data_IF_912704250686
#
_entry.id   IF_912704250686
#
_cell.length_a   1.000
_cell.length_b   1.000
_cell.length_c   1.000
_cell.angle_alpha   90.00
_cell.angle_beta   90.00
_cell.angle_gamma   90.00
#
_symmetry.space_group_name_H-M   'P 1'
#
loop_
_entity.id
_entity.type
_entity.pdbx_description
1 polymer ?
#
# COMPACT_ATOMS: atom_id res chain seq x y z
N UNK A 1 45.71 -6.11 -26.14
CA UNK A 1 43.77 -6.61 -26.05
C UNK A 1 43.15 -5.12 -25.87
N UNK A 2 42.18 -4.52 -27.06
CA UNK A 2 41.59 -3.64 -26.28
C UNK A 2 40.25 -4.13 -26.14
N UNK A 3 40.39 -3.65 -24.84
CA UNK A 3 38.75 -3.98 -24.12
C UNK A 3 37.76 -2.75 -24.41
N UNK A 4 37.55 -3.44 -25.61
CA UNK A 4 35.74 -3.14 -26.29
C UNK A 4 34.90 -2.97 -24.76
N UNK A 5 34.54 -1.93 -24.15
CA UNK A 5 33.35 -1.96 -23.32
C UNK A 5 32.79 -1.81 -24.69
N UNK A 6 31.51 -2.54 -24.37
CA UNK A 6 30.35 -1.74 -25.35
C UNK A 6 29.77 -0.75 -24.88
N UNK A 7 29.80 0.22 -26.28
CA UNK A 7 29.47 2.24 -25.93
C UNK A 7 27.90 1.69 -25.33
N UNK A 8 27.34 2.54 -24.27
CA UNK A 8 26.58 2.60 -23.67
C UNK A 8 25.87 2.32 -24.70
N UNK A 9 25.06 1.30 -24.67
CA UNK A 9 23.55 1.02 -25.98
C UNK A 9 22.60 1.93 -25.36
N UNK A 10 22.49 2.64 -25.84
CA UNK A 10 20.69 3.44 -25.67
C UNK A 10 19.60 2.69 -26.05
N UNK A 11 19.91 1.65 -26.85
CA UNK A 11 18.63 1.01 -27.15
C UNK A 11 18.97 -0.28 -25.84
N UNK A 12 19.85 -0.90 -25.55
CA UNK A 12 19.44 -1.71 -24.52
C UNK A 12 18.65 -1.27 -23.03
N UNK A 13 19.89 -0.03 -22.70
CA UNK A 13 19.11 0.52 -21.51
C UNK A 13 17.50 1.81 -21.64
N UNK A 14 17.00 1.50 -22.80
CA UNK A 14 15.54 2.09 -23.28
C UNK A 14 14.72 0.40 -23.41
N UNK A 15 15.14 -0.98 -23.66
CA UNK A 15 14.73 -2.23 -23.14
C UNK A 15 14.22 -2.22 -21.76
N UNK A 16 15.80 -2.88 -21.68
CA UNK A 16 15.72 -2.57 -19.52
C UNK A 16 14.97 -1.65 -19.20
N UNK A 17 14.79 -0.20 -19.61
CA UNK A 17 13.41 0.60 -18.92
C UNK A 17 12.32 0.07 -18.83
N UNK A 18 12.08 -0.15 -20.40
CA UNK A 18 10.67 -0.21 -20.81
C UNK A 18 10.23 -2.10 -19.95
N UNK A 19 11.03 -2.83 -19.73
CA UNK A 19 10.69 -3.77 -18.89
C UNK A 19 10.61 -3.78 -17.77
N UNK A 20 11.33 -2.74 -16.84
CA UNK A 20 11.32 -2.95 -15.68
C UNK A 20 9.96 -1.67 -15.37
N UNK A 21 9.78 -0.46 -15.80
CA UNK A 21 7.81 0.00 -15.96
C UNK A 21 7.08 -1.10 -16.25
N UNK A 22 6.97 -1.51 -17.30
CA UNK A 22 6.07 -2.74 -16.93
C UNK A 22 5.84 -3.55 -15.94
N UNK A 23 7.07 -4.32 -15.17
CA UNK A 23 7.06 -5.20 -14.26
C UNK A 23 6.46 -4.31 -13.01
N UNK A 24 7.29 -3.27 -13.24
CA UNK A 24 6.59 -2.42 -11.92
C UNK A 24 5.04 -2.22 -12.00
N UNK A 25 4.40 -1.77 -13.16
CA UNK A 25 2.63 -1.36 -13.61
C UNK A 25 2.36 -2.52 -13.36
N UNK A 26 2.81 -4.03 -13.61
CA UNK A 26 1.87 -5.23 -13.28
C UNK A 26 1.94 -5.76 -11.47
N UNK A 27 3.12 -5.04 -10.74
CA UNK A 27 3.34 -5.38 -9.02
C UNK A 27 1.84 -4.00 -8.61
N UNK A 28 1.59 -2.95 -9.19
CA UNK A 28 0.95 -1.73 -9.24
C UNK A 28 -0.51 -2.08 -9.28
N UNK A 29 -0.67 -2.45 -10.52
CA UNK A 29 -1.95 -2.83 -11.37
C UNK A 29 -3.19 -3.95 -10.11
N UNK A 30 -2.28 -4.71 -9.50
CA UNK A 30 -3.47 -5.28 -8.56
C UNK A 30 -3.55 -4.43 -7.49
N UNK A 31 -3.11 -3.61 -7.05
CA UNK A 31 -3.18 -2.35 -5.42
C UNK A 31 -4.65 -1.97 -5.48
N UNK A 32 -5.74 -1.90 -4.77
CA UNK A 32 -6.79 -1.52 -4.68
C UNK A 32 -6.64 0.11 -5.00
N UNK A 33 -7.14 0.44 -5.64
CA UNK A 33 -7.66 2.14 -5.81
C UNK A 33 -8.77 2.45 -4.95
N UNK A 34 -8.91 3.37 -3.72
CA UNK A 34 -9.64 4.12 -3.01
C UNK A 34 -9.43 5.72 -3.23
N UNK A 35 -10.60 6.03 -3.29
CA UNK A 35 -11.11 7.00 -3.08
C UNK A 35 -12.21 7.94 -2.66
N UNK A 36 -11.71 9.27 -2.07
CA UNK A 36 -13.62 9.37 -1.27
C UNK A 36 -13.17 9.39 0.36
N UNK A 37 -14.81 8.88 0.90
CA UNK A 37 -14.65 8.60 2.76
C UNK A 37 -14.83 6.22 2.04
N UNK A 38 -13.87 5.76 2.69
CA UNK A 38 -13.71 4.39 2.56
C UNK A 38 -13.48 4.32 4.64
N UNK A 39 -14.54 2.80 4.47
CA UNK A 39 -14.72 1.99 5.70
C UNK A 39 -13.50 0.72 6.06
N UNK A 40 -12.16 0.91 6.50
CA UNK A 40 -11.54 0.08 6.89
C UNK A 40 -12.53 -0.94 8.48
N UNK A 41 -12.22 -1.94 7.61
CA UNK A 41 -12.40 -3.22 8.67
C UNK A 41 -11.32 -4.46 8.47
N UNK A 42 -11.35 -4.92 9.75
CA UNK A 42 -10.08 -6.10 9.82
C UNK A 42 -10.78 -7.35 8.22
N UNK A 43 -10.38 -8.02 8.04
CA UNK A 43 -10.29 -9.19 7.33
C UNK A 43 -11.39 -10.15 8.14
N UNK A 44 -10.79 -10.78 9.29
CA UNK A 44 -11.78 -11.80 9.89
C UNK A 44 -11.69 -10.49 11.31
N UNK A 45 -13.12 -10.87 11.79
CA UNK A 45 -13.71 -9.95 12.99
C UNK A 45 -12.88 -10.64 14.36
N UNK A 46 -12.40 -9.28 15.16
CA UNK A 46 -12.03 -10.01 15.79
C UNK A 46 -13.04 -10.57 17.41
N UNK A 47 -12.80 -11.34 18.05
CA UNK A 47 -13.08 -11.81 19.22
C UNK A 47 -14.10 -10.58 19.91
N UNK A 48 -14.95 -10.82 20.57
CA UNK A 48 -15.31 -9.25 21.37
C UNK A 48 -14.65 -9.38 22.91
N UNK A 49 -14.84 -8.09 23.08
CA UNK A 49 -13.06 -7.46 23.56
C UNK A 49 -11.65 -7.65 23.43
N UNK A 50 -11.20 -7.59 22.44
CA UNK A 50 -10.59 -7.07 21.69
C UNK A 50 -9.85 -5.88 20.97
N UNK A 51 -8.83 -5.77 21.69
CA UNK A 51 -8.32 -4.26 21.05
C UNK A 51 -8.02 -4.20 20.14
N UNK A 52 -8.75 -3.24 18.71
CA UNK A 52 -7.85 -3.26 17.49
C UNK A 52 -7.46 -1.22 17.70
N UNK A 53 -6.41 -1.54 16.54
CA UNK A 53 -6.08 -0.44 16.25
C UNK A 53 -5.23 -0.36 14.86
N UNK A 54 -5.65 0.63 14.64
CA UNK A 54 -5.20 1.20 12.83
C UNK A 54 -4.18 2.33 12.76
N UNK A 55 -3.46 1.85 11.52
CA UNK A 55 -2.10 2.55 11.75
C UNK A 55 -2.38 2.92 10.16
N UNK A 56 -1.87 4.23 9.83
CA UNK A 56 -1.74 4.66 8.49
C UNK A 56 -0.45 4.95 7.97
N UNK A 57 0.28 4.56 7.24
CA UNK A 57 1.67 4.62 7.40
C UNK A 57 2.78 4.61 8.17
N UNK A 58 2.20 3.58 9.18
CA UNK A 58 3.08 3.77 10.97
C UNK A 58 2.62 4.37 11.53
N UNK A 59 1.40 5.58 11.52
CA UNK A 59 0.92 6.29 12.44
C UNK A 59 -0.18 5.79 12.94
N UNK A 60 -0.39 5.83 13.67
CA UNK A 60 -1.62 5.34 14.81
C UNK A 60 -2.71 6.27 14.85
N UNK A 61 -3.83 5.64 14.26
CA UNK A 61 -5.00 6.49 13.55
C UNK A 61 -6.41 6.44 14.40
N UNK A 62 -6.62 5.62 14.77
CA UNK A 62 -7.90 4.93 15.91
C UNK A 62 -7.23 3.55 16.40
N UNK A 63 -7.80 3.52 17.65
CA UNK A 63 -8.16 2.65 18.60
C UNK A 63 -9.53 2.15 19.21
N UNK A 64 -9.94 1.23 18.75
CA UNK A 64 -10.79 0.90 19.39
C UNK A 64 -10.99 -0.66 19.97
N UNK A 65 -12.50 -1.10 20.64
CA UNK A 65 -12.45 -2.06 21.59
C UNK A 65 -13.82 -3.10 21.35
N UNK A 66 -14.21 -2.91 20.15
CA UNK A 66 -15.65 -3.53 19.48
C UNK A 66 -15.46 -3.68 18.24
N UNK A 67 -14.24 -4.30 17.27
CA UNK A 67 -14.76 -4.63 15.88
C UNK A 67 -14.73 -3.35 15.30
N UNK A 68 -15.12 -2.31 15.56
CA UNK A 68 -15.25 -1.29 14.69
C UNK A 68 -14.62 -0.69 13.42
N UNK A 69 -15.18 -0.20 12.43
CA UNK A 69 -14.67 0.05 11.41
C UNK A 69 -14.13 1.30 11.68
N UNK A 70 -12.77 1.56 11.11
CA UNK A 70 -12.37 3.19 11.05
C UNK A 70 -13.13 3.94 9.46
N UNK A 71 -13.45 5.05 9.86
CA UNK A 71 -14.02 5.78 8.43
C UNK A 71 -12.72 6.66 8.39
N UNK A 72 -12.12 6.16 7.02
CA UNK A 72 -10.95 7.35 6.55
C UNK A 72 -11.40 8.08 5.56
N UNK A 73 -10.93 9.22 5.91
CA UNK A 73 -11.60 10.39 4.74
C UNK A 73 -10.00 10.60 4.28
N UNK A 74 -10.41 10.01 3.11
CA UNK A 74 -8.70 9.82 2.07
C UNK A 74 -8.97 11.20 1.44
N UNK A 75 -9.88 12.13 1.44
CA UNK A 75 -9.24 13.62 0.60
C UNK A 75 -8.25 14.34 1.71
N UNK A 76 -7.77 13.98 2.85
CA UNK A 76 -7.28 14.46 3.56
C UNK A 76 -5.72 14.12 3.72
N UNK A 77 -5.50 12.83 2.55
CA UNK A 77 -4.37 12.27 2.70
C UNK A 77 -3.62 12.37 1.50
N UNK A 78 -2.32 12.76 1.18
CA UNK A 78 -1.70 13.01 -0.36
C UNK A 78 -2.44 11.73 -0.98
N UNK A 79 -2.35 12.06 -2.38
CA UNK A 79 -2.09 10.84 -3.24
C UNK A 79 -0.90 10.23 -3.40
N UNK A 80 -1.32 8.90 -3.72
CA UNK A 80 -0.06 7.89 -3.65
C UNK A 80 -0.48 6.40 -3.47
N UNK A 81 0.87 5.54 -2.87
CA UNK A 81 0.69 4.10 -2.09
C UNK A 81 0.74 4.51 -0.73
N UNK A 82 -0.40 4.04 0.01
CA UNK A 82 -0.43 3.91 1.53
C UNK A 82 -0.53 2.75 2.11
N UNK A 83 0.53 2.59 3.47
CA UNK A 83 0.14 1.47 3.79
C UNK A 83 -1.15 1.39 5.25
N UNK A 84 -1.70 0.58 4.92
CA UNK A 84 -2.74 0.38 6.38
C UNK A 84 -2.31 -0.94 7.17
N UNK A 85 -2.13 -0.49 8.62
CA UNK A 85 -1.92 -1.55 9.36
C UNK A 85 -3.20 -2.03 10.45
N UNK A 86 -3.56 -2.71 10.79
CA UNK A 86 -4.65 -3.42 11.68
C UNK A 86 -3.80 -4.22 12.50
N UNK A 87 -3.91 -4.05 13.94
CA UNK A 87 -3.59 -4.61 15.10
C UNK A 87 -4.50 -5.02 16.02
N UNK A 88 -4.80 -6.20 16.59
CA UNK A 88 -5.57 -7.05 16.85
C UNK A 88 -4.85 -8.13 17.87
N UNK A 89 -5.12 -7.93 19.53
CA UNK A 89 -4.28 -8.75 20.23
C UNK A 89 -3.34 -9.35 19.92
N UNK A 90 -1.98 -8.60 19.46
CA UNK A 90 -0.86 -9.16 18.90
C UNK A 90 -0.66 -9.68 17.47
N UNK A 91 -1.95 -9.56 16.24
CA UNK A 91 -1.87 -9.96 14.98
C UNK A 91 -1.67 -8.62 14.35
N UNK A 92 -1.19 -8.97 13.18
CA UNK A 92 -1.23 -7.46 12.43
C UNK A 92 -1.49 -7.66 11.25
N UNK A 93 -2.74 -7.23 10.88
CA UNK A 93 -3.32 -7.32 9.57
C UNK A 93 -2.44 -5.96 7.97
N UNK A 94 -1.89 -6.21 7.46
CA UNK A 94 -0.88 -5.13 6.48
C UNK A 94 -1.61 -4.96 5.05
N UNK A 95 -2.30 -3.80 4.43
CA UNK A 95 -2.85 -3.70 3.32
C UNK A 95 -1.91 -2.40 2.84
N UNK A 96 -1.64 -2.89 1.37
CA UNK A 96 -0.87 -1.26 0.43
C UNK A 96 -2.27 -1.21 -0.38
N UNK A 97 -2.63 0.18 -0.58
CA UNK A 97 -3.60 0.50 -1.27
C UNK A 97 -3.23 1.80 -1.74
N UNK A 98 -3.90 2.21 -3.08
CA UNK A 98 -3.51 3.49 -3.74
C UNK A 98 -4.85 4.71 -3.64
N UNK A 99 -4.15 5.54 -3.34
CA UNK A 99 -4.99 7.05 -3.42
C UNK A 99 -5.09 7.32 -4.64
N UNK A 100 -6.13 7.79 -5.32
CA UNK A 100 -5.89 8.89 -6.36
C UNK A 100 -7.29 9.90 -6.66
N UNK A 101 -7.17 10.77 -5.58
CA UNK A 101 -8.35 11.74 -5.03
C UNK A 101 -8.55 12.45 -6.69
#
# INVERSE_FOLDING_TARGET
>A
IRLLFPEYDAALLANDLKQEASDYAKRVSGIRKITGTTSIRPEKPAAEATMLEFYLDGYLVLTSNNNRAWQWDTTKSSNGLHEIEIVKGGSSERRIVMLDN
#
